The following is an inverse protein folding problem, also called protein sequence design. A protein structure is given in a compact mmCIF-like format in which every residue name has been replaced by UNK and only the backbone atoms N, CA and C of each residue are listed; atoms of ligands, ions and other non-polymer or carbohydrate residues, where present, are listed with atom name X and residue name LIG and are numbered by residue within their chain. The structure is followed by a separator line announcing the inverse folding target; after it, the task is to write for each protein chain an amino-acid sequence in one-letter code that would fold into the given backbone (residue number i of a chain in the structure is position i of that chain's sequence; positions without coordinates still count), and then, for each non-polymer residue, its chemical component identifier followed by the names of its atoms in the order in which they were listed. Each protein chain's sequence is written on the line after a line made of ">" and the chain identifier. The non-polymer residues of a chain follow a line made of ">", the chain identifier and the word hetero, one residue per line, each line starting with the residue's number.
data_IF_676060835964
#
_entry.id   IF_676060835964
#
_cell.length_a   1.000
_cell.length_b   1.000
_cell.length_c   1.000
_cell.angle_alpha   90.00
_cell.angle_beta   90.00
_cell.angle_gamma   90.00
#
_symmetry.space_group_name_H-M   'P 1'
#
loop_
_entity.id
_entity.type
_entity.pdbx_description
1 polymer ?
#
# COMPACT_ATOMS: atom_id res chain seq x y z
N UNK A 1 -8.80 -1.89 -17.05
CA UNK A 1 -8.38 -0.56 -15.94
C UNK A 1 -6.90 -0.55 -15.86
N UNK A 2 -5.79 0.83 -15.93
CA UNK A 2 -5.04 0.91 -15.66
C UNK A 2 -4.93 0.98 -14.03
N UNK A 3 -4.11 0.36 -13.45
CA UNK A 3 -3.91 -0.04 -11.52
C UNK A 3 -3.98 1.00 -10.95
N UNK A 4 -3.27 2.00 -11.79
CA UNK A 4 -3.35 3.48 -12.01
C UNK A 4 -4.27 4.43 -11.16
N UNK A 5 -5.49 4.05 -12.29
CA UNK A 5 -6.73 4.97 -11.92
C UNK A 5 -7.22 4.59 -10.31
N UNK A 6 -7.37 3.40 -10.00
CA UNK A 6 -7.92 3.13 -8.45
C UNK A 6 -7.19 3.54 -7.57
N UNK A 7 -5.61 3.53 -8.16
CA UNK A 7 -4.74 3.76 -6.73
C UNK A 7 -4.67 5.00 -6.64
N UNK A 8 -5.35 6.07 -7.19
CA UNK A 8 -5.22 7.45 -6.81
C UNK A 8 -6.54 7.55 -6.00
N UNK A 9 -7.37 6.90 -5.47
CA UNK A 9 -8.53 7.11 -4.47
C UNK A 9 -7.76 6.19 -3.14
N UNK A 10 -6.96 5.57 -3.18
CA UNK A 10 -6.10 4.84 -2.53
C UNK A 10 -4.86 5.53 -1.86
N UNK A 11 -4.42 7.06 -1.95
CA UNK A 11 -3.52 7.55 -1.79
C UNK A 11 -4.04 8.24 -0.05
N UNK A 12 -3.01 8.29 0.79
CA UNK A 12 -3.28 7.89 2.06
C UNK A 12 -3.99 6.58 2.45
N UNK A 13 -3.89 5.76 2.40
CA UNK A 13 -4.24 4.12 2.72
C UNK A 13 -3.30 3.22 2.99
N UNK A 14 -3.97 2.23 3.93
CA UNK A 14 -3.28 1.18 3.74
C UNK A 14 -3.69 0.09 2.42
N UNK A 15 -2.65 -0.68 2.03
CA UNK A 15 -2.95 -1.04 0.77
C UNK A 15 -1.40 -2.12 0.17
N UNK A 16 -2.50 -3.41 -0.23
CA UNK A 16 -1.12 -4.08 -0.70
C UNK A 16 -1.22 -4.00 -2.29
N UNK A 17 0.55 -3.85 -2.53
CA UNK A 17 1.13 -3.90 -3.74
C UNK A 17 1.18 -5.27 -4.41
N UNK A 18 0.74 -5.87 -5.45
CA UNK A 18 1.70 -6.82 -5.96
C UNK A 18 2.63 -6.36 -7.01
N UNK A 19 3.77 -6.99 -7.38
CA UNK A 19 4.97 -6.52 -7.46
C UNK A 19 5.03 -7.38 -8.71
N UNK A 20 5.35 -7.27 -10.06
CA UNK A 20 5.76 -7.77 -11.49
C UNK A 20 6.68 -9.08 -11.40
N UNK A 21 7.36 -8.99 -10.06
CA UNK A 21 8.36 -10.27 -10.28
C UNK A 21 7.25 -11.66 -9.25
N UNK A 22 6.39 -10.69 -8.66
CA UNK A 22 5.51 -12.21 -8.00
C UNK A 22 5.55 -11.66 -6.38
N UNK A 23 6.42 -10.75 -6.05
CA UNK A 23 6.48 -10.57 -4.64
C UNK A 23 5.18 -9.71 -4.30
N UNK A 24 4.66 -9.62 -3.08
CA UNK A 24 3.85 -9.15 -2.19
C UNK A 24 4.60 -7.88 -1.17
N UNK A 25 3.77 -6.92 -1.49
CA UNK A 25 4.31 -6.13 -0.35
C UNK A 25 2.86 -5.40 0.63
N UNK A 26 3.31 -5.12 1.53
CA UNK A 26 1.60 -3.97 1.93
C UNK A 26 2.37 -2.17 2.86
N UNK A 27 2.00 -1.17 2.49
CA UNK A 27 1.64 -0.32 3.33
C UNK A 27 1.39 0.86 3.04
N UNK A 28 1.46 2.18 3.42
CA UNK A 28 0.49 2.91 3.06
C UNK A 28 0.80 4.08 1.80
N UNK A 29 0.30 4.13 1.14
CA UNK A 29 0.30 4.59 -0.72
C UNK A 29 0.22 5.74 -0.37
N UNK A 30 1.71 6.51 0.13
CA UNK A 30 1.48 8.36 0.37
C UNK A 30 1.54 8.74 -0.58
N UNK A 31 1.51 8.23 -2.38
CA UNK A 31 1.38 9.15 -3.16
C UNK A 31 1.87 8.61 -4.50
N UNK A 32 1.64 9.09 -5.87
CA UNK A 32 1.94 8.64 -6.90
C UNK A 32 2.41 10.30 -7.85
N UNK A 33 3.44 10.03 -8.38
CA UNK A 33 4.64 11.14 -8.98
C UNK A 33 5.64 10.56 -9.80
N UNK A 34 5.77 11.25 -10.74
CA UNK A 34 6.88 10.78 -11.93
C UNK A 34 7.31 9.19 -12.16
N UNK A 35 6.09 8.59 -12.51
CA UNK A 35 6.15 6.98 -13.27
C UNK A 35 6.38 6.32 -11.55
N UNK A 36 6.17 6.82 -10.42
CA UNK A 36 5.84 5.59 -9.64
C UNK A 36 5.24 6.38 -8.01
N UNK A 37 5.07 4.83 -7.60
CA UNK A 37 4.21 4.78 -6.61
C UNK A 37 4.97 5.00 -5.27
N UNK A 38 4.92 5.56 -4.41
CA UNK A 38 5.69 6.05 -2.90
C UNK A 38 4.94 5.18 -2.26
N UNK A 39 5.56 4.18 -0.99
CA UNK A 39 4.98 3.75 -0.35
C UNK A 39 5.66 3.46 0.86
N UNK A 40 5.13 4.14 2.38
CA UNK A 40 5.28 3.84 3.33
C UNK A 40 5.11 2.28 4.32
N UNK A 41 6.24 1.93 4.35
CA UNK A 41 6.69 0.64 4.88
C UNK A 41 6.46 0.09 6.20
N UNK A 42 6.56 -0.52 7.00
CA UNK A 42 7.16 -1.25 8.61
C UNK A 42 8.54 -2.13 7.96
N UNK A 43 9.57 -1.26 7.99
CA UNK A 43 11.06 -2.29 7.92
C UNK A 43 11.23 -3.24 9.45
N UNK A 44 12.08 -2.73 10.11
CA UNK A 44 12.45 -3.30 12.17
C UNK A 44 12.09 -2.12 12.61
N UNK A 45 11.60 -2.93 13.82
CA UNK A 45 11.41 -2.30 15.16
C UNK A 45 10.63 -1.09 15.29
N UNK A 46 11.21 0.03 15.47
CA UNK A 46 9.88 1.56 15.58
C UNK A 46 10.15 2.11 14.16
N UNK A 47 10.58 1.56 13.16
CA UNK A 47 10.97 2.57 11.64
C UNK A 47 10.78 2.22 10.70
N UNK A 48 10.52 3.41 9.81
CA UNK A 48 9.14 3.06 8.75
C UNK A 48 10.02 4.17 7.60
N UNK A 49 10.09 3.23 6.77
CA UNK A 49 10.59 3.67 5.30
C UNK A 49 9.63 3.89 4.22
N UNK A 50 9.76 5.22 3.21
CA UNK A 50 9.24 5.36 2.20
C UNK A 50 9.83 4.45 1.32
N UNK A 51 9.34 3.61 0.32
CA UNK A 51 10.15 2.62 -0.74
C UNK A 51 9.12 3.24 -1.79
N UNK A 52 10.09 3.13 -2.91
CA UNK A 52 9.68 3.93 -4.23
C UNK A 52 9.67 2.72 -5.49
N UNK A 53 8.52 2.45 -5.78
CA UNK A 53 8.82 1.52 -7.33
C UNK A 53 8.03 1.91 -8.40
N UNK A 54 8.82 1.66 -9.43
CA UNK A 54 8.24 2.50 -10.99
C UNK A 54 6.84 1.59 -11.16
N UNK A 55 6.05 2.06 -12.45
CA UNK A 55 5.05 1.97 -12.75
C UNK A 55 5.58 0.07 -13.33
N UNK A 56 6.31 0.15 -14.15
CA UNK A 56 6.64 -1.27 -14.52
C UNK A 56 6.51 -2.26 -13.42
N UNK A 57 7.44 -1.65 -12.25
CA UNK A 57 7.27 -3.03 -11.44
C UNK A 57 5.92 -2.96 -10.77
N UNK A 58 5.18 -2.21 -10.77
CA UNK A 58 3.67 -2.71 -10.20
C UNK A 58 2.97 -3.24 -10.94
N UNK A 59 2.33 -4.31 -10.66
CA UNK A 59 1.07 -5.08 -11.28
C UNK A 59 -0.09 -4.37 -11.10
N UNK A 60 -0.28 -4.21 -9.69
CA UNK A 60 -1.52 -4.27 -9.44
C UNK A 60 -1.64 -4.05 -7.85
N UNK A 61 -2.36 -2.81 -7.21
CA UNK A 61 -2.90 -2.30 -6.29
C UNK A 61 -4.35 -2.70 -5.55
N UNK A 62 -4.43 -2.63 -4.29
CA UNK A 62 -5.19 -3.50 -3.36
C UNK A 62 -5.44 -3.00 -2.24
N UNK A 63 -6.74 -2.13 -1.71
CA UNK A 63 -7.49 -1.73 -0.78
C UNK A 63 -6.87 -2.72 0.62
N UNK A 64 -6.29 -2.73 1.78
CA UNK A 64 -6.47 -3.44 2.83
C UNK A 64 -8.12 -3.67 3.28
N UNK A 65 -8.78 -4.91 2.92
CA UNK A 65 -9.38 -5.23 3.76
C UNK A 65 -9.61 -4.65 5.43
N UNK A 66 -10.82 -4.61 5.56
CA UNK A 66 -11.23 -4.21 6.99
C UNK A 66 -11.22 -6.08 7.56
N UNK A 67 -10.85 -5.76 9.13
CA UNK A 67 -10.60 -6.87 10.17
C UNK A 67 -11.92 -7.07 10.60
N UNK A 68 -12.58 -8.26 10.56
CA UNK A 68 -13.76 -8.51 11.45
C UNK A 68 -13.35 -9.91 11.98
N UNK A 69 -14.31 -9.97 12.97
CA UNK A 69 -15.14 -9.19 13.86
C UNK A 69 -13.57 -8.25 14.44
N UNK A 70 -13.53 -6.45 14.07
CA UNK A 70 -13.05 -5.68 15.46
C UNK A 70 -13.40 -6.27 16.53
N UNK A 71 -12.10 -6.68 16.94
CA UNK A 71 -12.54 -6.46 18.96
C UNK A 71 -12.65 -5.03 19.35
N UNK A 72 -13.95 -5.23 19.81
CA UNK A 72 -14.31 -3.96 20.09
C UNK A 72 -13.55 -3.60 21.44
N UNK A 73 -12.91 -2.01 21.01
CA UNK A 73 -12.51 -1.96 22.37
C UNK A 73 -13.49 -1.85 23.28
N UNK A 74 -13.10 -2.66 24.39
CA UNK A 74 -13.74 -3.00 25.63
C UNK A 74 -13.22 -1.26 26.28
N UNK A 75 -14.26 -0.54 26.04
CA UNK A 75 -14.10 1.10 26.59
C UNK A 75 -14.76 0.43 28.38
N UNK A 76 -13.80 0.42 29.49
CA UNK A 76 -13.82 0.66 30.53
C UNK A 76 -13.17 1.45 31.41
#
# INVERSE_FOLDING_TARGET
>A
MPWQQKALSLIGRPVGVSLANGQGISGILCGMHHGQIFVLQYMYHSQFATMHYTFAQVQDIHPFPSCYPHPTSHST
#
